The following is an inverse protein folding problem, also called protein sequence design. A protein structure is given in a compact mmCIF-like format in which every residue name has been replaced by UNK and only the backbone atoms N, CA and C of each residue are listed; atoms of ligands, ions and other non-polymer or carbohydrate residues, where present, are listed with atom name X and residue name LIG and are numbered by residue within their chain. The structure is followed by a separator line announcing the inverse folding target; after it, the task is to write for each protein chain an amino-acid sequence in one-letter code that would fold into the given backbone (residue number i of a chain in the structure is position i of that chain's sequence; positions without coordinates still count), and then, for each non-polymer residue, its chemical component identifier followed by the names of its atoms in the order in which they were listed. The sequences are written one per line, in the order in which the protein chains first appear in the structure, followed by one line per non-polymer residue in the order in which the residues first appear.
data_IF_546984928549
#
_entry.id   IF_546984928549
#
_cell.length_a   1.000
_cell.length_b   1.000
_cell.length_c   1.000
_cell.angle_alpha   90.00
_cell.angle_beta   90.00
_cell.angle_gamma   90.00
#
_symmetry.space_group_name_H-M   'P 1'
#
loop_
_entity.id
_entity.type
_entity.pdbx_description
1 polymer ?
#
# COMPACT_ATOMS: atom_id res chain seq x y z
N UNK A 1 24.48 49.98 -1.32
CA UNK A 1 23.00 49.34 -2.07
C UNK A 1 23.67 47.66 -1.57
N UNK A 2 22.53 47.63 -0.49
CA UNK A 2 22.54 46.39 0.16
C UNK A 2 21.28 44.84 -0.44
N UNK A 3 21.85 44.02 -0.60
CA UNK A 3 20.88 43.28 -1.47
C UNK A 3 20.60 42.09 -0.07
N UNK A 4 19.42 41.78 0.03
CA UNK A 4 18.60 41.24 1.20
C UNK A 4 18.78 39.62 0.21
N UNK A 5 18.59 38.79 0.77
CA UNK A 5 18.54 37.36 0.55
C UNK A 5 17.26 36.84 0.76
N UNK A 6 16.14 36.59 0.40
CA UNK A 6 15.06 36.09 0.38
C UNK A 6 15.44 34.50 0.63
N UNK A 7 15.37 33.66 1.48
CA UNK A 7 14.95 32.51 1.27
C UNK A 7 14.03 31.90 1.23
N UNK A 8 13.86 31.38 0.08
CA UNK A 8 12.44 30.85 -0.09
C UNK A 8 12.62 29.36 0.54
N UNK A 9 11.97 29.35 1.93
CA UNK A 9 11.25 27.89 2.45
C UNK A 9 10.80 26.99 1.17
N UNK A 10 11.67 26.21 0.47
CA UNK A 10 10.60 24.70 0.32
C UNK A 10 10.53 23.85 1.04
N UNK A 11 8.74 24.32 1.27
CA UNK A 11 8.29 23.38 2.05
C UNK A 11 8.51 22.05 1.19
N UNK A 12 8.48 20.78 1.74
CA UNK A 12 8.39 20.09 1.19
C UNK A 12 6.54 19.16 1.32
N UNK A 13 6.53 19.39 0.11
CA UNK A 13 5.06 18.71 -0.20
C UNK A 13 4.95 17.13 0.77
N UNK A 14 3.90 17.25 1.64
CA UNK A 14 3.66 15.53 2.54
C UNK A 14 3.11 15.15 1.38
N UNK A 15 3.30 13.90 0.81
CA UNK A 15 1.59 13.72 -0.51
C UNK A 15 0.26 13.64 0.34
N UNK A 16 -0.73 13.99 0.36
CA UNK A 16 -2.06 14.32 0.51
C UNK A 16 -2.61 12.92 0.26
N UNK A 17 -2.48 11.91 1.24
CA UNK A 17 -2.97 10.34 1.39
C UNK A 17 -3.95 10.64 2.29
N UNK A 18 -5.18 10.27 1.85
CA UNK A 18 -6.50 10.69 2.15
C UNK A 18 -7.42 9.11 1.74
N UNK A 19 -8.42 8.81 2.87
CA UNK A 19 -9.49 8.20 2.78
C UNK A 19 -10.40 8.11 1.86
N UNK A 20 -11.34 7.43 0.79
CA UNK A 20 -11.99 7.56 -0.15
C UNK A 20 -13.01 6.13 -0.27
N UNK A 21 -14.41 6.10 -0.89
CA UNK A 21 -14.90 5.71 -0.89
C UNK A 21 -14.87 4.14 -2.03
N UNK A 22 -15.18 3.27 -2.21
CA UNK A 22 -15.62 2.68 -4.04
C UNK A 22 -16.81 1.63 -3.62
N UNK A 23 -17.26 0.82 -2.65
CA UNK A 23 -18.77 0.06 -3.21
C UNK A 23 -19.93 0.87 -2.56
N UNK A 24 -19.58 1.35 -1.56
CA UNK A 24 -20.64 2.16 -0.57
C UNK A 24 -20.18 3.89 -0.13
N UNK A 25 -20.96 4.58 0.26
CA UNK A 25 -20.41 5.68 0.67
C UNK A 25 -20.12 5.27 2.45
N UNK A 26 -19.22 6.01 2.85
CA UNK A 26 -18.82 5.38 3.78
C UNK A 26 -18.05 4.21 4.16
N UNK A 27 -17.73 3.65 3.51
CA UNK A 27 -16.89 2.02 3.43
C UNK A 27 -15.34 2.35 3.49
N UNK A 28 -14.72 3.41 3.43
CA UNK A 28 -13.41 3.89 3.29
C UNK A 28 -12.29 2.59 2.68
N UNK A 29 -13.08 2.47 1.55
CA UNK A 29 -11.99 1.10 1.60
C UNK A 29 -10.91 1.53 0.17
N UNK A 30 -10.60 2.45 -0.07
CA UNK A 30 -9.89 3.45 -0.69
C UNK A 30 -8.85 4.20 -0.18
N UNK A 31 -7.56 4.31 -0.04
CA UNK A 31 -6.44 5.29 0.27
C UNK A 31 -6.50 5.56 -1.53
N UNK A 32 -6.66 7.33 -1.25
CA UNK A 32 -6.25 8.55 -2.40
C UNK A 32 -4.56 8.95 -1.81
N UNK A 33 -3.93 8.26 -3.32
CA UNK A 33 -2.57 8.83 -2.91
C UNK A 33 -2.65 10.39 -4.40
N UNK A 34 -2.92 11.28 -3.79
CA UNK A 34 -2.82 12.57 -4.90
C UNK A 34 -1.42 12.67 -5.57
N UNK A 35 -0.06 12.54 -5.13
CA UNK A 35 0.90 12.74 -5.40
C UNK A 35 1.07 11.71 -6.91
N UNK A 36 0.73 10.08 -6.83
CA UNK A 36 1.16 9.47 -7.65
C UNK A 36 -0.38 9.07 -9.23
N UNK A 37 -1.40 9.73 -8.11
CA UNK A 37 -2.50 9.84 -8.82
C UNK A 37 -3.52 8.32 -8.74
N UNK A 38 -2.79 7.30 -7.60
CA UNK A 38 -3.44 6.13 -7.86
C UNK A 38 -4.56 5.65 -6.27
N UNK A 39 -5.28 4.90 -6.84
CA UNK A 39 -6.12 4.76 -5.48
C UNK A 39 -5.75 3.26 -5.27
N UNK A 40 -5.23 3.13 -3.69
CA UNK A 40 -5.09 1.95 -3.21
C UNK A 40 -6.36 1.11 -2.84
N UNK A 41 -6.60 -0.16 -3.12
CA UNK A 41 -7.58 -0.56 -1.86
C UNK A 41 -6.96 -0.94 -0.71
N UNK A 42 -7.96 -0.96 0.29
CA UNK A 42 -7.58 -1.56 1.54
C UNK A 42 -7.27 -2.87 1.81
N UNK A 43 -6.14 -3.67 2.03
CA UNK A 43 -5.60 -4.80 2.37
C UNK A 43 -6.30 -5.79 2.74
N UNK A 44 -7.15 -5.50 3.88
CA UNK A 44 -7.64 -6.20 3.90
C UNK A 44 -9.14 -6.52 4.22
N UNK A 45 -9.53 -5.86 2.62
CA UNK A 45 -10.76 -6.16 1.82
C UNK A 45 -10.64 -8.02 1.34
N UNK A 46 -9.38 -7.88 1.17
CA UNK A 46 -8.80 -8.81 0.21
C UNK A 46 -8.06 -9.60 0.81
N UNK A 47 -7.78 -10.12 2.24
CA UNK A 47 -7.41 -10.76 3.45
C UNK A 47 -8.22 -12.38 3.33
N UNK A 48 -7.91 -13.52 3.41
CA UNK A 48 -7.88 -14.83 3.86
C UNK A 48 -8.58 -14.81 2.35
N UNK A 49 -7.78 -14.54 0.93
CA UNK A 49 -8.34 -15.08 -0.62
C UNK A 49 -6.39 -15.00 -1.06
N UNK A 50 -6.86 -16.23 -1.40
CA UNK A 50 -5.43 -16.91 -2.60
C UNK A 50 -4.97 -15.64 -4.15
N UNK A 51 -3.65 -15.76 -3.93
CA UNK A 51 -3.82 -14.76 -5.34
C UNK A 51 -4.07 -15.56 -6.46
N UNK A 52 -4.40 -16.53 -6.52
CA UNK A 52 -5.22 -16.73 -8.11
C UNK A 52 -6.89 -16.20 -8.08
N UNK A 53 -7.09 -16.65 -6.77
CA UNK A 53 -8.77 -15.80 -7.00
C UNK A 53 -8.93 -14.94 -6.78
N UNK A 54 -7.37 -14.04 -6.52
CA UNK A 54 -7.69 -12.14 -6.67
C UNK A 54 -7.33 -11.87 -8.07
N UNK A 55 -6.57 -12.48 -8.55
CA UNK A 55 -6.17 -12.70 -9.74
C UNK A 55 -7.11 -12.98 -10.89
N UNK A 56 -7.89 -13.97 -10.59
CA UNK A 56 -9.14 -14.47 -11.56
C UNK A 56 -10.70 -13.78 -11.24
N UNK A 57 -10.59 -12.71 -10.39
CA UNK A 57 -11.56 -11.68 -9.93
C UNK A 57 -11.05 -9.81 -11.02
N UNK A 58 -9.69 -9.72 -11.38
CA UNK A 58 -9.51 -8.51 -11.61
C UNK A 58 -10.45 -7.94 -12.88
N UNK A 59 -11.05 -8.88 -13.58
CA UNK A 59 -12.11 -8.50 -14.83
C UNK A 59 -13.51 -8.56 -14.34
N UNK A 60 -13.85 -8.96 -12.90
CA UNK A 60 -15.12 -8.97 -12.38
C UNK A 60 -15.21 -8.23 -10.82
N UNK A 61 -15.12 -8.44 -9.65
CA UNK A 61 -14.97 -8.08 -8.38
C UNK A 61 -14.34 -6.67 -8.43
N UNK A 62 -12.56 -7.12 -8.45
CA UNK A 62 -12.06 -5.85 -8.73
C UNK A 62 -11.61 -5.10 -10.31
N UNK A 63 -12.92 -5.06 -10.97
CA UNK A 63 -12.82 -4.85 -12.45
C UNK A 63 -12.03 -3.20 -12.04
N UNK A 64 -10.97 -3.14 -12.64
CA UNK A 64 -10.53 -1.52 -12.77
C UNK A 64 -8.58 -1.48 -11.90
N UNK A 65 -9.10 -2.53 -10.92
CA UNK A 65 -7.95 -2.57 -10.29
C UNK A 65 -6.83 -3.55 -11.30
N UNK A 66 -5.55 -3.26 -10.86
CA UNK A 66 -4.34 -4.19 -11.29
C UNK A 66 -3.34 -4.42 -9.86
N UNK A 67 -2.83 -5.38 -9.68
CA UNK A 67 -1.58 -5.53 -8.97
C UNK A 67 -0.80 -4.31 -8.71
N UNK A 68 -0.35 -3.43 -7.77
CA UNK A 68 0.76 -2.49 -7.59
C UNK A 68 1.57 -3.34 -7.86
N UNK A 69 3.27 -2.33 -8.73
CA UNK A 69 4.50 -2.84 -8.48
C UNK A 69 5.49 -2.34 -7.34
N UNK A 70 6.58 -2.93 -7.24
CA UNK A 70 7.21 -2.79 -5.88
C UNK A 70 7.70 -1.23 -5.60
N UNK A 71 8.32 -0.72 -7.03
CA UNK A 71 8.62 0.41 -7.26
C UNK A 71 6.95 1.63 -6.63
N UNK A 72 5.98 1.07 -6.81
CA UNK A 72 4.09 1.96 -6.61
C UNK A 72 4.34 2.32 -5.08
N UNK A 73 4.80 1.08 -4.53
CA UNK A 73 4.98 0.71 -2.87
C UNK A 73 5.49 1.43 -2.32
N UNK A 74 7.17 1.22 -2.76
CA UNK A 74 7.91 2.32 -2.31
C UNK A 74 7.60 3.75 -2.47
N UNK A 75 6.80 4.07 -3.10
CA UNK A 75 6.57 5.35 -3.47
C UNK A 75 5.22 6.08 -2.30
N UNK A 76 4.48 4.60 -2.75
CA UNK A 76 3.59 4.70 -1.15
C UNK A 76 4.34 5.21 0.45
N UNK A 77 5.54 4.42 0.65
CA UNK A 77 5.80 4.76 1.59
C UNK A 77 6.16 5.93 1.78
N UNK A 78 7.33 6.47 0.71
CA UNK A 78 7.87 7.78 0.98
C UNK A 78 6.93 8.99 1.06
N UNK A 79 5.80 9.06 0.23
CA UNK A 79 4.28 9.76 0.32
C UNK A 79 3.78 9.67 1.49
N UNK A 80 3.54 8.64 2.29
CA UNK A 80 3.80 8.52 3.70
C UNK A 80 4.50 8.87 4.76
N UNK A 81 5.57 9.21 4.30
CA UNK A 81 6.52 9.87 5.06
C UNK A 81 8.06 9.07 5.26
N UNK A 82 8.21 8.08 4.65
CA UNK A 82 9.33 7.05 5.71
C UNK A 82 10.60 7.74 4.73
N UNK A 83 11.45 7.96 5.48
CA UNK A 83 12.84 8.52 5.93
C UNK A 83 13.33 7.87 5.02
N UNK A 84 13.28 6.49 5.87
CA UNK A 84 14.35 5.46 4.88
C UNK A 84 13.66 3.89 4.57
N UNK A 85 13.59 3.77 2.82
CA UNK A 85 12.98 2.49 2.55
C UNK A 85 14.37 1.50 2.29
N UNK A 86 14.42 0.78 3.47
CA UNK A 86 15.72 -0.61 3.38
C UNK A 86 15.67 -1.89 2.35
N UNK A 87 16.63 -1.78 1.75
CA UNK A 87 16.25 -3.06 0.70
C UNK A 87 15.64 -4.56 1.14
N UNK A 88 16.67 -4.60 2.68
CA UNK A 88 16.00 -6.18 3.32
C UNK A 88 16.08 -5.62 4.78
N UNK A 89 15.21 -6.17 5.86
CA UNK A 89 15.06 -6.23 7.36
C UNK A 89 15.27 -5.06 8.00
N UNK A 90 15.35 -3.80 7.58
CA UNK A 90 15.41 -2.49 8.04
C UNK A 90 14.81 -2.05 8.83
N UNK A 91 14.60 -1.59 10.39
CA UNK A 91 14.07 -0.24 11.08
C UNK A 91 14.61 0.92 10.98
N UNK A 92 14.06 1.69 10.87
CA UNK A 92 14.43 2.68 11.44
C UNK A 92 13.39 3.84 12.09
N UNK A 93 13.60 4.17 13.22
CA UNK A 93 12.30 4.85 13.95
C UNK A 93 11.57 5.83 13.47
N UNK A 94 12.63 6.76 12.77
CA UNK A 94 11.77 7.80 12.07
C UNK A 94 10.63 7.42 11.16
N UNK A 95 10.53 6.46 10.43
CA UNK A 95 9.70 5.67 9.73
C UNK A 95 8.03 5.18 10.31
N UNK A 96 8.47 5.19 12.38
CA UNK A 96 7.01 4.50 12.87
C UNK A 96 5.54 5.54 12.33
N UNK A 97 6.14 7.05 12.16
CA UNK A 97 4.06 7.72 12.14
C UNK A 97 4.09 7.78 10.96
N UNK A 98 5.05 7.58 9.34
CA UNK A 98 4.51 6.78 8.46
C UNK A 98 3.96 5.21 7.91
N UNK A 99 4.23 4.61 8.86
CA UNK A 99 3.93 3.51 8.90
C UNK A 99 2.65 3.47 9.22
N UNK A 100 2.38 3.84 11.07
CA UNK A 100 1.25 4.16 12.09
C UNK A 100 0.00 4.99 10.80
N UNK A 101 0.46 5.48 9.65
CA UNK A 101 -0.52 6.19 8.76
C UNK A 101 -0.76 5.37 7.97
N UNK A 102 -0.06 4.60 7.05
CA UNK A 102 -0.53 4.00 6.23
C UNK A 102 -1.36 2.66 6.77
N UNK A 103 -1.29 2.10 7.96
CA UNK A 103 -1.24 1.23 8.81
C UNK A 103 -3.56 1.38 9.11
N UNK A 104 -3.63 3.03 8.89
CA UNK A 104 -4.41 3.80 9.18
C UNK A 104 -5.35 3.67 7.79
N UNK A 105 -4.97 3.70 6.77
CA UNK A 105 -5.30 3.86 5.51
C UNK A 105 -5.60 2.50 4.92
N UNK A 106 -4.51 2.05 4.48
CA UNK A 106 -4.53 0.80 3.55
C UNK A 106 -4.75 -0.82 4.73
N UNK A 107 -4.86 -0.58 6.22
CA UNK A 107 -5.59 -1.43 6.92
C UNK A 107 -4.22 -2.32 7.14
N UNK A 108 -4.41 -2.86 8.55
CA UNK A 108 -3.22 -3.89 8.78
C UNK A 108 -4.03 -5.49 8.79
N UNK A 109 -3.03 -6.36 7.79
CA UNK A 109 -3.34 -7.91 7.60
C UNK A 109 -3.24 -8.74 8.72
N UNK A 110 -1.98 -8.13 9.75
CA UNK A 110 -1.56 -8.89 10.56
C UNK A 110 -2.10 -8.13 12.19
N UNK A 111 -2.53 -9.11 13.15
CA UNK A 111 -2.75 -9.47 14.28
C UNK A 111 -1.34 -8.98 15.50
N UNK A 112 -0.55 -9.01 15.15
CA UNK A 112 0.69 -8.88 16.49
C UNK A 112 1.13 -7.19 15.77
N UNK A 113 -0.07 -6.50 15.43
CA UNK A 113 0.39 -5.32 15.72
C UNK A 113 0.50 -4.39 14.54
N UNK A 114 1.37 -4.62 13.70
CA UNK A 114 1.11 -3.36 12.19
C UNK A 114 2.06 -4.04 11.42
N UNK A 115 1.41 -5.63 10.97
CA UNK A 115 1.94 -5.78 9.45
C UNK A 115 1.10 -5.91 8.39
N UNK A 116 1.38 -5.39 7.34
CA UNK A 116 0.42 -5.72 6.44
C UNK A 116 1.68 -6.36 5.10
N UNK A 117 0.98 -7.23 4.34
CA UNK A 117 1.57 -8.46 3.69
C UNK A 117 0.98 -8.30 2.64
N UNK A 118 1.29 -7.79 1.42
CA UNK A 118 0.65 -8.46 0.15
C UNK A 118 1.30 -8.66 -0.75
N UNK A 119 1.18 -8.78 -1.67
CA UNK A 119 1.48 -9.84 -3.07
C UNK A 119 1.96 -8.90 -4.65
N UNK A 120 2.89 -8.95 -4.96
CA UNK A 120 2.96 -9.01 -6.18
C UNK A 120 3.81 -9.97 -7.38
N UNK A 121 2.68 -10.43 -8.23
CA UNK A 121 2.84 -11.52 -8.99
C UNK A 121 4.18 -11.15 -9.37
N UNK A 122 4.99 -11.82 -9.98
CA UNK A 122 5.91 -12.20 -11.13
C UNK A 122 7.51 -11.34 -10.88
N UNK A 123 7.72 -11.45 -9.11
CA UNK A 123 9.35 -11.22 -9.08
C UNK A 123 9.77 -12.70 -8.49
N UNK A 124 10.32 -13.38 -9.43
CA UNK A 124 10.44 -14.89 -8.96
C UNK A 124 12.11 -14.41 -9.14
N UNK A 125 12.51 -13.39 -9.44
CA UNK A 125 13.71 -13.51 -9.94
C UNK A 125 15.01 -13.13 -9.29
N UNK A 126 14.58 -12.62 -8.01
CA UNK A 126 15.86 -12.31 -6.70
C UNK A 126 15.57 -12.86 -5.30
N UNK A 127 14.85 -14.79 -5.76
CA UNK A 127 15.41 -15.52 -4.15
C UNK A 127 16.81 -15.32 -4.02
N UNK A 128 16.96 -14.83 -3.29
CA UNK A 128 18.59 -14.40 -2.76
C UNK A 128 19.16 -15.56 -2.00
N UNK A 129 17.97 -16.88 -1.79
CA UNK A 129 18.35 -17.86 -1.10
C UNK A 129 18.03 -19.38 -2.15
N UNK A 130 19.61 -19.59 -2.28
CA UNK A 130 19.38 -21.20 -2.60
C UNK A 130 19.18 -22.26 -1.78
N UNK A 131 18.31 -21.42 -0.54
CA UNK A 131 17.99 -22.51 0.46
C UNK A 131 16.77 -23.20 0.22
N UNK A 132 17.31 -24.49 0.79
CA UNK A 132 16.20 -25.66 0.15
C UNK A 132 15.25 -25.99 1.51
N UNK A 133 15.38 -25.32 2.73
CA UNK A 133 14.65 -25.25 3.71
C UNK A 133 13.71 -24.76 3.56
N UNK A 134 13.10 -23.76 2.73
CA UNK A 134 11.97 -23.01 2.57
C UNK A 134 10.52 -23.82 1.40
N UNK A 135 11.14 -24.95 1.11
CA UNK A 135 10.22 -25.41 1.05
C UNK A 135 9.36 -25.80 -0.69
N UNK A 136 10.14 -25.97 -1.57
CA UNK A 136 9.27 -26.44 -3.10
C UNK A 136 9.29 -25.45 -4.21
N UNK A 137 9.12 -26.51 -5.67
CA UNK A 137 9.25 -25.63 -6.42
C UNK A 137 7.39 -25.01 -6.68
N UNK A 138 7.49 -23.99 -5.83
CA UNK A 138 6.04 -22.70 -6.11
C UNK A 138 7.08 -21.30 -7.00
N UNK A 139 5.66 -20.89 -7.52
CA UNK A 139 5.92 -19.08 -8.01
C UNK A 139 6.18 -18.60 -6.55
N UNK A 140 7.14 -17.44 -6.58
CA UNK A 140 7.41 -16.75 -5.46
C UNK A 140 6.67 -15.25 -5.37
N UNK A 141 6.49 -15.38 -4.35
CA UNK A 141 6.06 -13.87 -4.17
C UNK A 141 6.55 -12.74 -3.30
N UNK A 142 6.67 -11.85 -3.75
CA UNK A 142 7.56 -10.58 -2.91
C UNK A 142 6.15 -9.97 -1.86
N UNK A 143 6.17 -10.31 -1.16
CA UNK A 143 5.73 -9.21 -0.34
C UNK A 143 6.36 -7.91 0.28
N UNK A 144 6.09 -7.40 1.16
CA UNK A 144 6.62 -6.97 1.86
C UNK A 144 5.74 -7.14 3.58
N UNK A 145 6.26 -6.62 4.46
CA UNK A 145 6.03 -6.43 5.53
C UNK A 145 6.36 -5.08 6.44
N UNK A 146 5.13 -4.35 7.09
CA UNK A 146 6.16 -3.38 7.98
C UNK A 146 5.66 -3.45 9.17
N UNK A 147 6.51 -2.56 10.12
CA UNK A 147 5.97 -2.51 11.39
C UNK A 147 6.20 -1.79 12.32
N UNK A 148 5.33 -0.99 12.20
CA UNK A 148 5.08 0.55 12.74
C UNK A 148 5.61 0.37 14.24
N UNK A 149 5.37 -0.68 14.83
CA UNK A 149 6.24 -0.97 16.73
C UNK A 149 7.33 -0.67 16.78
N UNK A 150 8.49 -1.38 15.38
CA UNK A 150 9.46 -0.79 15.70
C UNK A 150 9.83 -0.03 14.00
N UNK A 151 9.34 0.58 13.39
CA UNK A 151 10.12 1.22 12.52
C UNK A 151 10.30 0.39 11.19
N UNK A 152 9.64 -0.98 10.96
CA UNK A 152 9.87 -1.43 9.89
C UNK A 152 9.81 -1.58 8.68
N UNK A 153 10.55 -0.98 7.81
CA UNK A 153 10.05 -1.50 6.21
C UNK A 153 10.85 -3.13 5.57
N UNK A 154 10.13 -4.03 5.72
CA UNK A 154 10.64 -5.27 5.11
C UNK A 154 10.36 -5.43 4.06
N UNK A 155 10.74 -5.98 2.65
CA UNK A 155 10.60 -6.50 1.51
C UNK A 155 10.90 -7.94 1.98
N UNK A 156 9.90 -8.96 2.49
CA UNK A 156 9.98 -10.43 3.18
C UNK A 156 9.24 -10.94 1.69
N UNK A 157 10.26 -12.31 1.72
CA UNK A 157 10.32 -12.94 0.69
C UNK A 157 9.50 -13.96 1.53
N UNK A 158 8.01 -13.99 0.93
CA UNK A 158 7.30 -15.23 1.44
C UNK A 158 6.80 -16.33 0.94
N UNK A 159 7.27 -17.23 0.76
CA UNK A 159 6.93 -18.83 -0.09
C UNK A 159 5.54 -19.07 0.58
N UNK A 160 4.55 -19.08 -0.63
CA UNK A 160 3.39 -19.51 -0.24
C UNK A 160 2.65 -20.60 -1.50
N UNK A 161 1.78 -21.06 -1.29
CA UNK A 161 0.68 -21.84 -2.70
C UNK A 161 0.03 -20.85 -3.24
N UNK A 162 -0.30 -20.29 -4.40
CA UNK A 162 -1.18 -19.24 -5.02
C UNK A 162 -2.55 -19.49 -4.94
N UNK A 163 -3.15 -21.15 -4.60
CA UNK A 163 -3.78 -21.25 -3.77
C UNK A 163 -4.41 -21.41 -2.46
N UNK A 164 -3.19 -21.07 -1.38
CA UNK A 164 -3.54 -21.10 -0.20
C UNK A 164 -3.87 -19.96 0.20
N UNK A 165 -5.01 -20.03 1.09
CA UNK A 165 -5.23 -18.54 1.25
C UNK A 165 -4.62 -18.30 2.77
N UNK A 166 -4.29 -16.93 3.18
CA UNK A 166 -3.50 -16.43 4.34
C UNK A 166 -4.33 -15.95 4.75
N UNK A 167 -4.33 -16.05 6.42
CA UNK A 167 -5.86 -14.78 7.13
C UNK A 167 -4.76 -13.33 7.10
N UNK A 168 -3.92 -13.65 6.85
CA UNK A 168 -2.43 -12.41 7.37
C UNK A 168 -2.02 -12.16 5.99
N UNK A 169 -2.80 -11.87 5.04
CA UNK A 169 -1.92 -11.51 3.79
C UNK A 169 -3.29 -10.69 3.22
N UNK A 170 -2.97 -9.49 2.62
CA UNK A 170 -3.77 -8.72 2.01
C UNK A 170 -3.42 -9.01 0.26
N UNK A 171 -3.67 -8.29 -0.72
CA UNK A 171 -3.51 -7.80 -1.77
C UNK A 171 -2.86 -6.54 -2.13
N UNK A 172 -2.04 -6.04 -2.56
CA UNK A 172 -2.03 -4.59 -3.02
C UNK A 172 -2.42 -4.26 -4.93
N UNK A 173 -3.73 -4.03 -4.62
CA UNK A 173 -4.31 -3.40 -5.75
C UNK A 173 -4.44 -2.11 -5.54
N UNK A 174 -4.04 -1.41 -7.01
CA UNK A 174 -4.23 -0.12 -7.39
C UNK A 174 -5.32 -0.02 -8.67
N UNK A 175 -5.72 1.41 -8.77
CA UNK A 175 -6.40 1.48 -9.99
C UNK A 175 -5.95 3.15 -10.16
N UNK A 176 -6.14 3.31 -11.54
CA UNK A 176 -6.13 4.39 -12.51
C UNK A 176 -7.56 5.56 -12.06
N UNK A 177 -7.97 6.04 -11.60
CA UNK A 177 -9.33 6.73 -12.11
C UNK A 177 -8.97 7.70 -13.27
N UNK A 178 -10.27 6.74 -14.29
CA UNK A 178 -10.12 7.88 -14.89
C UNK A 178 -10.44 9.20 -15.35
N UNK A 179 -9.83 10.27 -15.92
CA UNK A 179 -9.97 11.57 -15.94
C UNK A 179 -11.20 12.18 -15.32
N UNK A 180 -12.16 11.62 -15.57
CA UNK A 180 -13.57 12.22 -15.28
C UNK A 180 -14.12 11.57 -13.81
N UNK A 181 -13.61 10.10 -13.07
CA UNK A 181 -13.77 9.92 -12.12
C UNK A 181 -13.24 10.78 -10.60
N UNK A 182 -12.72 11.23 -11.24
CA UNK A 182 -11.83 12.48 -10.27
C UNK A 182 -12.44 13.43 -9.53
N UNK A 183 -13.63 13.69 -10.43
CA UNK A 183 -14.72 14.76 -9.98
C UNK A 183 -15.22 14.21 -9.11
N UNK A 184 -15.93 13.45 -9.14
CA UNK A 184 -16.84 12.43 -8.35
C UNK A 184 -16.68 11.76 -7.46
N UNK A 185 -15.21 11.80 -7.08
CA UNK A 185 -14.85 10.86 -5.47
C UNK A 185 -14.76 12.38 -4.64
N UNK A 186 -14.08 13.85 -5.46
CA UNK A 186 -14.08 14.78 -4.49
C UNK A 186 -14.96 15.26 -4.34
N UNK A 187 -16.06 15.36 -4.53
CA UNK A 187 -17.28 15.74 -4.89
C UNK A 187 -18.16 14.40 -3.42
N UNK A 188 -17.74 13.31 -3.29
CA UNK A 188 -18.13 12.47 -1.97
C UNK A 188 -17.41 12.93 -1.05
N UNK A 189 -16.26 13.35 -0.76
CA UNK A 189 -15.10 13.54 0.26
C UNK A 189 -15.75 15.06 1.09
N UNK A 190 -16.20 15.61 -0.59
CA UNK A 190 -16.61 17.12 0.64
C UNK A 190 -18.02 17.24 0.97
N UNK A 191 -19.21 16.21 0.62
CA UNK A 191 -20.51 16.37 0.92
C UNK A 191 -20.11 15.13 2.48
N UNK A 192 -19.18 14.67 2.86
CA UNK A 192 -19.19 14.06 4.51
C UNK A 192 -18.73 15.04 5.01
N UNK A 193 -17.99 16.07 4.91
CA UNK A 193 -17.29 17.17 5.83
C UNK A 193 -18.62 18.05 6.52
N UNK A 194 -19.40 18.27 5.53
CA UNK A 194 -21.08 19.08 5.87
C UNK A 194 -21.79 18.38 6.68
N UNK A 195 -21.78 17.03 6.97
CA UNK A 195 -23.41 17.02 7.96
C UNK A 195 -22.78 16.83 9.49
N UNK A 196 -21.76 16.90 9.81
CA UNK A 196 -21.35 17.73 11.42
C UNK A 196 -21.29 19.00 11.54
N UNK A 197 -22.61 19.49 11.65
CA UNK A 197 -22.74 20.96 12.04
C UNK A 197 -24.22 20.71 12.71
#
# INVERSE_FOLDING_TARGET
MSVGAIAIGAGVASADLTQADWLNPGDGLLTRDSESGLLWLDWTYTANRSCNDVAGNLTSEFAGFRYATEDEIRTLYAHAGAVTIPDINGSDPANIPALQLLMSLVGATFNDGAEAIYDLPGNASQNPSSNPDWGGPGPYHMGTAFNASFGQIAPRWINFDDNATQPWMGHALVMIPAPGSMALIALGALAAVRRRR
#
